data_IF_242305314092
#
_entry.id   IF_242305314092
#
_cell.length_a   1.000
_cell.length_b   1.000
_cell.length_c   1.000
_cell.angle_alpha   90.00
_cell.angle_beta   90.00
_cell.angle_gamma   90.00
#
_symmetry.space_group_name_H-M   'P 1'
#
loop_
_entity.id
_entity.type
_entity.pdbx_description
1 polymer ?
#
# COMPACT_ATOMS: atom_id res chain seq x y z
N UNK A 1 60.11 -5.75 41.62
CA UNK A 1 59.41 -7.08 40.99
C UNK A 1 58.16 -6.77 40.67
N UNK A 2 57.50 -6.73 39.25
CA UNK A 2 56.07 -7.46 39.36
C UNK A 2 55.05 -5.94 38.91
N UNK A 3 54.56 -5.12 38.30
CA UNK A 3 53.63 -5.98 37.41
C UNK A 3 52.30 -5.86 37.56
N UNK A 4 51.91 -4.63 36.76
CA UNK A 4 50.78 -4.73 36.34
C UNK A 4 49.56 -3.31 36.24
N UNK A 5 49.65 -2.57 34.93
CA UNK A 5 48.97 -3.34 33.44
C UNK A 5 47.31 -3.78 33.55
N UNK A 6 46.32 -2.09 33.12
CA UNK A 6 45.81 -1.91 31.49
C UNK A 6 44.66 -0.86 32.35
N UNK A 7 44.87 0.22 31.18
CA UNK A 7 43.73 1.09 31.05
C UNK A 7 42.72 0.03 30.35
N UNK A 8 41.40 0.67 30.43
CA UNK A 8 40.20 0.30 30.13
C UNK A 8 38.78 1.08 30.06
N UNK A 9 39.23 2.00 28.99
CA UNK A 9 38.28 2.90 28.58
C UNK A 9 37.16 1.77 27.56
N UNK A 10 36.16 1.45 27.98
CA UNK A 10 35.33 1.01 26.97
C UNK A 10 34.05 1.90 26.45
N UNK A 11 34.34 2.46 25.64
CA UNK A 11 33.51 3.47 24.82
C UNK A 11 32.49 2.82 24.54
N UNK A 12 31.03 3.10 25.17
CA UNK A 12 29.89 2.15 25.29
C UNK A 12 29.51 3.38 23.88
N UNK A 13 29.22 2.27 22.97
CA UNK A 13 28.48 2.76 21.64
C UNK A 13 27.18 2.82 21.12
N UNK A 14 26.27 4.42 21.56
CA UNK A 14 25.53 4.11 21.39
C UNK A 14 24.87 4.32 19.80
N UNK A 15 24.14 3.05 19.91
CA UNK A 15 23.59 3.35 18.30
C UNK A 15 22.30 4.09 18.33
N UNK A 16 22.25 5.05 17.37
CA UNK A 16 21.55 5.90 17.28
C UNK A 16 20.52 5.43 16.03
N UNK A 17 19.46 4.64 16.22
CA UNK A 17 18.33 4.06 15.20
C UNK A 17 17.85 5.77 14.88
N UNK A 18 18.72 5.80 13.12
CA UNK A 18 17.79 6.86 12.36
C UNK A 18 16.79 5.88 11.59
N UNK A 19 15.24 5.88 12.16
CA UNK A 19 14.40 5.87 12.06
C UNK A 19 13.42 6.88 11.30
N UNK A 20 13.59 7.04 9.82
CA UNK A 20 13.04 7.62 8.71
C UNK A 20 12.16 6.78 8.66
N UNK A 21 10.78 6.79 9.04
CA UNK A 21 9.63 6.54 8.63
C UNK A 21 8.69 7.67 8.25
N UNK A 22 8.77 8.05 7.02
CA UNK A 22 7.65 8.57 6.48
C UNK A 22 7.34 8.74 4.83
N UNK A 23 7.78 7.21 4.44
CA UNK A 23 7.45 6.40 3.21
C UNK A 23 6.76 5.95 2.53
N UNK A 24 5.75 5.71 3.47
CA UNK A 24 4.75 4.91 2.86
C UNK A 24 3.92 5.53 1.77
N UNK A 25 3.12 6.66 1.42
CA UNK A 25 2.33 7.44 1.12
C UNK A 25 2.99 7.58 -0.39
N UNK A 26 4.05 8.33 -0.54
CA UNK A 26 4.16 8.76 -1.92
C UNK A 26 4.79 7.66 -2.73
N UNK A 27 5.57 5.94 -1.98
CA UNK A 27 5.61 5.22 -2.91
C UNK A 27 4.40 4.40 -3.06
N UNK A 28 3.14 4.85 -2.97
CA UNK A 28 1.61 4.20 -3.56
C UNK A 28 1.18 5.12 -4.66
N UNK A 29 1.74 6.51 -4.82
CA UNK A 29 1.37 6.95 -6.09
C UNK A 29 1.63 6.23 -7.61
N UNK A 30 0.64 5.97 -8.70
CA UNK A 30 0.58 5.40 -9.52
C UNK A 30 -0.56 4.40 -10.14
N UNK A 31 -0.44 3.47 -10.92
CA UNK A 31 -1.38 3.24 -11.53
C UNK A 31 -0.74 1.17 -10.97
N UNK A 32 -1.94 0.64 -10.49
CA UNK A 32 -1.57 -0.59 -9.92
C UNK A 32 -3.03 -1.41 -10.92
N UNK A 33 -2.72 -2.37 -11.36
CA UNK A 33 -3.24 -3.84 -12.59
C UNK A 33 -3.08 -4.75 -11.95
N UNK A 34 -4.22 -5.36 -12.28
CA UNK A 34 -4.65 -6.87 -12.08
C UNK A 34 -3.30 -7.27 -13.12
N UNK A 35 -2.90 -8.99 -12.93
CA UNK A 35 -1.87 -9.55 -13.27
C UNK A 35 -2.76 -10.05 -14.77
N UNK A 36 -3.99 -10.76 -14.76
CA UNK A 36 -5.05 -11.67 -15.30
C UNK A 36 -5.77 -10.71 -16.26
N UNK A 37 -6.19 -9.49 -15.94
CA UNK A 37 -7.12 -8.44 -16.25
C UNK A 37 -6.99 -7.27 -15.79
N UNK A 38 -6.04 -6.20 -17.26
CA UNK A 38 -5.77 -4.93 -17.28
C UNK A 38 -6.67 -3.95 -16.97
N UNK A 39 -7.96 -4.65 -17.18
CA UNK A 39 -9.17 -3.59 -16.92
C UNK A 39 -9.83 -3.61 -15.64
N UNK A 40 -9.09 -4.51 -14.70
CA UNK A 40 -8.86 -4.39 -13.54
C UNK A 40 -7.66 -3.57 -13.02
N UNK A 41 -8.04 -2.14 -12.53
CA UNK A 41 -7.34 -1.12 -11.90
C UNK A 41 -7.34 0.04 -10.77
N UNK A 42 -6.24 0.12 -10.54
CA UNK A 42 -6.61 1.56 -9.29
C UNK A 42 -5.58 2.95 -9.74
N UNK A 43 -5.83 3.87 -9.71
CA UNK A 43 -4.84 5.10 -9.85
C UNK A 43 -4.66 5.67 -9.01
N UNK A 44 -3.94 5.97 -7.91
CA UNK A 44 -3.83 6.82 -6.69
C UNK A 44 -2.61 7.86 -7.27
N UNK A 45 -3.55 9.21 -7.54
CA UNK A 45 -2.96 10.37 -7.42
C UNK A 45 -1.89 11.10 -6.42
N UNK A 46 -1.40 12.32 -6.40
CA UNK A 46 -0.74 12.60 -5.71
C UNK A 46 -1.47 13.66 -5.03
N UNK A 47 -2.35 14.21 -5.23
CA UNK A 47 -3.84 14.74 -4.26
C UNK A 47 -4.15 14.08 -3.81
N UNK A 48 -4.59 12.85 -3.58
CA UNK A 48 -5.31 11.77 -2.36
C UNK A 48 -6.70 11.15 -3.53
N UNK A 49 -6.67 11.54 -5.49
CA UNK A 49 -7.78 11.24 -5.22
C UNK A 49 -7.47 9.52 -5.90
N UNK A 50 -8.42 8.65 -5.89
CA UNK A 50 -8.64 7.14 -6.37
C UNK A 50 -9.39 7.21 -7.40
N UNK A 51 -8.76 6.72 -8.99
CA UNK A 51 -9.30 6.60 -9.79
C UNK A 51 -9.42 5.03 -10.00
N UNK A 52 -10.54 4.48 -10.83
CA UNK A 52 -10.27 3.41 -11.17
C UNK A 52 -11.05 2.14 -12.36
N UNK A 53 -11.38 0.65 -12.03
CA UNK A 53 -11.94 -0.06 -12.58
C UNK A 53 -12.16 -1.68 -11.95
N UNK A 54 -13.05 -1.94 -11.79
CA UNK A 54 -13.62 -3.02 -11.16
C UNK A 54 -13.13 -4.58 -12.57
N UNK A 55 -13.07 -4.28 -14.11
CA UNK A 55 -13.07 -4.57 -15.18
C UNK A 55 -14.70 -4.61 -15.42
N UNK A 56 -15.18 -4.54 -14.98
CA UNK A 56 -16.95 -3.76 -15.18
C UNK A 56 -17.28 -2.32 -15.05
N UNK A 57 -17.35 -1.71 -14.21
CA UNK A 57 -17.39 -0.54 -13.42
C UNK A 57 -16.33 0.16 -13.46
N UNK A 58 -16.76 1.40 -13.80
CA UNK A 58 -15.56 2.70 -13.44
C UNK A 58 -15.85 2.94 -11.84
N UNK A 59 -14.53 3.24 -11.10
CA UNK A 59 -14.44 3.29 -10.10
C UNK A 59 -13.99 5.25 -9.74
N UNK A 60 -14.07 5.34 -8.28
CA UNK A 60 -13.31 6.44 -7.97
C UNK A 60 -13.47 6.89 -6.19
N UNK A 61 -12.96 7.68 -6.30
CA UNK A 61 -12.97 8.04 -4.64
C UNK A 61 -11.90 8.99 -3.78
N UNK A 62 -11.02 8.50 -2.68
CA UNK A 62 -10.25 9.29 -2.47
C UNK A 62 -9.24 8.00 -1.67
N UNK A 63 -7.73 8.43 -1.65
CA UNK A 63 -7.05 7.53 -0.61
C UNK A 63 -6.20 8.31 0.13
N UNK A 64 -5.46 7.57 1.27
CA UNK A 64 -4.37 8.03 2.16
C UNK A 64 -3.35 7.42 2.54
N UNK A 65 -2.15 7.51 2.32
CA UNK A 65 -1.17 6.43 3.23
C UNK A 65 -1.20 6.75 4.66
N UNK A 66 -1.80 5.94 6.02
CA UNK A 66 -0.88 5.79 7.22
C UNK A 66 0.08 4.66 7.56
N UNK A 67 1.48 5.23 7.73
CA UNK A 67 2.64 4.16 8.08
C UNK A 67 3.24 3.24 6.78
N UNK A 68 2.26 1.83 6.93
CA UNK A 68 2.42 0.69 6.21
C UNK A 68 1.04 0.27 5.64
N UNK A 69 -0.20 1.25 5.85
CA UNK A 69 -1.42 0.98 5.14
C UNK A 69 -1.79 2.07 4.36
N UNK A 70 -2.73 1.26 3.12
CA UNK A 70 -3.17 2.93 2.54
C UNK A 70 -4.55 2.51 2.87
N UNK A 71 -5.90 3.61 3.03
CA UNK A 71 -7.13 3.81 3.43
C UNK A 71 -7.64 4.06 2.12
N UNK A 72 -8.41 3.45 1.89
CA UNK A 72 -9.52 4.08 0.28
C UNK A 72 -11.34 4.53 1.10
N UNK A 73 -11.21 5.87 0.67
CA UNK A 73 -12.40 6.83 1.04
C UNK A 73 -13.71 7.30 0.27
N UNK A 74 -14.89 7.18 0.69
CA UNK A 74 -15.72 7.75 -0.33
C UNK A 74 -15.94 6.81 -1.61
N UNK A 75 -15.24 5.53 -1.61
CA UNK A 75 -15.52 4.83 -2.76
C UNK A 75 -16.77 4.86 -3.60
N UNK A 76 -16.73 4.46 -4.65
CA UNK A 76 -17.74 4.73 -5.40
C UNK A 76 -17.76 3.96 -6.81
N UNK A 77 -18.70 3.25 -7.23
CA UNK A 77 -18.54 2.84 -8.41
C UNK A 77 -20.00 2.72 -9.32
N UNK A 78 -19.68 2.91 -10.33
CA UNK A 78 -21.23 2.29 -12.03
C UNK A 78 -21.61 2.02 -11.51
N UNK A 79 -23.16 1.23 -12.06
CA UNK A 79 -23.68 -0.14 -11.59
C UNK A 79 -23.98 -0.95 -12.94
N UNK A 80 -23.10 -1.23 -14.11
CA UNK A 80 -22.86 -1.88 -14.97
C UNK A 80 -22.87 -3.30 -14.57
N UNK A 81 -23.31 -3.90 -15.60
CA UNK A 81 -23.64 -5.45 -15.52
C UNK A 81 -22.95 -5.92 -17.05
N UNK A 82 -21.73 -6.60 -16.35
CA UNK A 82 -21.11 -7.57 -17.71
C UNK A 82 -21.01 -8.85 -17.37
N UNK A 83 -21.28 -9.90 -18.39
CA UNK A 83 -21.47 -11.54 -18.21
C UNK A 83 -19.60 -11.67 -18.18
N UNK A 84 -20.17 -12.73 -16.92
CA UNK A 84 -18.56 -13.46 -16.66
C UNK A 84 -17.32 -12.84 -15.79
N UNK A 85 -17.33 -11.31 -15.74
CA UNK A 85 -16.71 -10.54 -15.04
C UNK A 85 -16.58 -10.45 -13.63
N UNK A 86 -15.56 -10.73 -12.78
CA UNK A 86 -15.52 -10.72 -11.48
C UNK A 86 -15.21 -9.26 -11.23
N UNK A 87 -15.99 -8.90 -10.20
CA UNK A 87 -15.92 -7.31 -9.54
C UNK A 87 -15.27 -7.34 -8.70
N UNK A 88 -14.79 -7.93 -8.05
CA UNK A 88 -13.96 -8.03 -6.70
C UNK A 88 -13.32 -6.85 -5.80
N UNK A 89 -13.04 -6.06 -6.85
CA UNK A 89 -12.66 -4.96 -6.28
C UNK A 89 -13.27 -3.57 -6.10
N UNK A 90 -14.81 -4.14 -6.48
CA UNK A 90 -15.58 -3.12 -5.77
C UNK A 90 -15.91 -3.34 -4.14
N UNK A 91 -15.45 -4.30 -3.28
CA UNK A 91 -15.16 -4.28 -1.64
C UNK A 91 -13.96 -3.53 -1.35
N UNK A 92 -13.31 -2.98 -2.07
CA UNK A 92 -12.17 -2.21 -1.72
C UNK A 92 -12.09 -1.18 -0.52
N UNK A 93 -11.17 -1.31 0.43
CA UNK A 93 -11.10 -0.69 1.81
C UNK A 93 -9.93 -0.08 2.03
N UNK A 94 -9.06 -0.66 2.33
CA UNK A 94 -7.50 -0.68 2.54
C UNK A 94 -6.55 -1.62 1.75
N UNK A 95 -5.78 -1.42 1.50
CA UNK A 95 -4.40 -2.27 0.99
C UNK A 95 -2.96 -1.88 1.60
N UNK A 96 -2.21 -2.80 1.23
CA UNK A 96 -0.67 -2.58 1.68
C UNK A 96 0.29 -2.67 0.43
N UNK A 97 1.62 -2.05 0.41
CA UNK A 97 2.77 -1.82 -0.34
C UNK A 97 3.63 -2.60 -0.21
N UNK A 98 3.86 -3.99 -0.81
CA UNK A 98 5.44 -4.52 -0.98
C UNK A 98 6.05 -4.33 -2.08
N UNK A 99 6.67 -3.29 -2.46
CA UNK A 99 7.73 -3.21 -3.87
C UNK A 99 6.80 -2.96 -4.78
N UNK A 100 6.68 -3.37 -5.93
CA UNK A 100 5.39 -3.54 -6.91
C UNK A 100 4.48 -4.39 -7.08
N UNK A 101 3.75 -4.65 -5.51
CA UNK A 101 2.95 -5.62 -5.27
C UNK A 101 2.13 -4.85 -4.14
N UNK A 102 0.55 -4.54 -4.43
CA UNK A 102 -0.41 -3.74 -3.67
C UNK A 102 -1.29 -5.02 -3.27
N UNK A 103 -1.32 -5.43 -1.74
CA UNK A 103 -2.26 -6.60 -1.74
C UNK A 103 -3.59 -5.22 -1.04
N UNK A 104 -4.57 -5.70 -1.13
CA UNK A 104 -5.88 -4.96 -1.41
C UNK A 104 -6.95 -6.14 -0.37
N UNK A 105 -7.43 -5.24 0.59
CA UNK A 105 -8.80 -5.80 1.36
C UNK A 105 -9.91 -5.18 1.36
N UNK A 106 -11.10 -5.83 2.26
CA UNK A 106 -12.33 -5.67 2.12
C UNK A 106 -12.11 -4.60 3.58
N UNK A 107 -13.58 -4.33 3.80
CA UNK A 107 -14.04 -3.66 5.10
C UNK A 107 -13.67 -4.83 6.23
N UNK A 108 -13.91 -5.73 6.30
CA UNK A 108 -13.80 -7.25 6.98
C UNK A 108 -11.93 -7.30 7.29
N UNK A 109 -11.38 -6.55 6.37
CA UNK A 109 -9.71 -7.18 6.58
C UNK A 109 -9.54 -8.13 5.94
N UNK A 110 -10.27 -9.02 5.24
CA UNK A 110 -10.07 -10.00 4.52
C UNK A 110 -9.40 -9.70 3.06
N UNK A 111 -8.16 -10.33 2.67
CA UNK A 111 -7.26 -10.25 0.99
C UNK A 111 -8.17 -10.57 0.67
N UNK A 112 -8.57 -9.69 -0.63
CA UNK A 112 -9.69 -9.83 -1.79
C UNK A 112 -9.23 -10.08 -3.49
N UNK A 113 -7.68 -9.55 -3.18
CA UNK A 113 -7.17 -9.36 -4.80
C UNK A 113 -5.51 -9.39 -4.79
N UNK A 114 -5.05 -9.01 -5.49
CA UNK A 114 -3.60 -8.16 -5.55
C UNK A 114 -3.45 -7.17 -6.64
N UNK A 115 -2.90 -6.19 -6.85
CA UNK A 115 -2.53 -5.60 -8.05
C UNK A 115 -1.18 -5.06 -8.10
N UNK A 116 -0.50 -5.28 -9.38
CA UNK A 116 0.89 -4.68 -9.69
C UNK A 116 1.17 -3.44 -10.37
N UNK A 117 2.45 -2.71 -10.57
CA UNK A 117 2.64 -1.55 -10.78
C UNK A 117 4.16 -2.15 -11.93
#
# INVERSE_FOLDING_TARGET
>A
MRRGRRLGFIIGAALLMAGCSTQGGASAVGTWTDAENEAVYLELADDGTLSGSDGCNDMGGHWSAAADKIQFTEVFATLKYCEGVDTWLADVSSATVDGDEMSVYNDAGEAIGTLHR
#
